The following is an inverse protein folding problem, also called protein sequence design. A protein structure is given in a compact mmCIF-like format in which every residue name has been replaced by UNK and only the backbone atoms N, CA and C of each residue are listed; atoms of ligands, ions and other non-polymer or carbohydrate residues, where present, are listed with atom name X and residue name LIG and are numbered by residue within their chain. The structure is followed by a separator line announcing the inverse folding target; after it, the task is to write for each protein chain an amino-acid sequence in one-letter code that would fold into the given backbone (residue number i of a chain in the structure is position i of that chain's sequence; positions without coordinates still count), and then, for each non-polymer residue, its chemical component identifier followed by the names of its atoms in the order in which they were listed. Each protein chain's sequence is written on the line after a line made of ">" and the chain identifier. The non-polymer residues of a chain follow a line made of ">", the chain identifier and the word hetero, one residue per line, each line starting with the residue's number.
data_IF_247447192406
#
_entry.id   IF_247447192406
#
_cell.length_a   1.000
_cell.length_b   1.000
_cell.length_c   1.000
_cell.angle_alpha   90.00
_cell.angle_beta   90.00
_cell.angle_gamma   90.00
#
_symmetry.space_group_name_H-M   'P 1'
#
loop_
_entity.id
_entity.type
_entity.pdbx_description
1 polymer ?
#
# COMPACT_ATOMS: atom_id res chain seq x y z
N UNK A 1 -43.67 29.70 11.04
CA UNK A 1 -43.03 28.18 9.98
C UNK A 1 -41.87 28.74 9.54
N UNK A 2 -41.25 29.92 9.50
CA UNK A 2 -39.86 30.17 9.01
C UNK A 2 -39.13 29.85 10.07
N UNK A 3 -38.98 30.28 11.13
CA UNK A 3 -37.95 29.45 12.52
C UNK A 3 -37.83 28.31 12.26
N UNK A 4 -38.68 27.50 11.91
CA UNK A 4 -38.31 25.83 11.84
C UNK A 4 -37.78 25.61 10.48
N UNK A 5 -37.99 26.53 9.16
CA UNK A 5 -37.12 26.44 7.93
C UNK A 5 -35.57 27.37 8.07
N UNK A 6 -34.94 28.12 8.89
CA UNK A 6 -34.14 27.99 9.52
C UNK A 6 -33.24 27.29 10.10
N UNK A 7 -33.63 27.19 10.88
CA UNK A 7 -33.13 25.70 11.75
C UNK A 7 -32.69 24.14 10.97
N UNK A 8 -34.11 23.94 9.89
CA UNK A 8 -33.52 22.86 9.13
C UNK A 8 -32.02 23.57 8.14
N UNK A 9 -31.72 25.03 7.50
CA UNK A 9 -30.80 25.25 6.79
C UNK A 9 -30.08 25.01 7.54
N UNK A 10 -29.69 25.51 9.08
CA UNK A 10 -28.43 25.78 9.49
C UNK A 10 -28.02 24.05 10.03
N UNK A 11 -28.83 23.05 10.30
CA UNK A 11 -28.40 21.84 10.63
C UNK A 11 -28.03 21.37 9.06
N UNK A 12 -28.69 22.00 7.95
CA UNK A 12 -28.08 21.34 6.50
C UNK A 12 -26.54 21.78 6.73
N UNK A 13 -26.25 22.62 6.35
CA UNK A 13 -24.82 23.76 6.25
C UNK A 13 -24.05 23.11 7.14
N UNK A 14 -24.11 22.94 8.39
CA UNK A 14 -23.13 21.97 9.40
C UNK A 14 -22.83 20.24 8.82
N UNK A 15 -23.59 20.04 8.30
CA UNK A 15 -23.25 18.69 7.38
C UNK A 15 -22.37 18.23 6.39
N UNK A 16 -22.03 19.56 5.63
CA UNK A 16 -21.28 19.69 4.94
C UNK A 16 -19.32 19.76 5.45
N UNK A 17 -19.01 18.92 5.62
CA UNK A 17 -17.22 18.51 5.39
C UNK A 17 -16.94 17.97 7.12
N UNK A 18 -16.68 17.45 6.78
CA UNK A 18 -15.59 15.93 7.50
C UNK A 18 -14.82 15.56 6.62
N UNK A 19 -13.96 16.08 6.21
CA UNK A 19 -12.83 15.77 5.71
C UNK A 19 -12.35 15.26 6.65
N UNK A 20 -12.30 14.06 7.04
CA UNK A 20 -11.00 13.20 7.68
C UNK A 20 -10.04 13.10 7.03
N UNK A 21 -9.37 13.88 6.76
CA UNK A 21 -8.19 13.64 5.84
C UNK A 21 -7.18 13.89 7.22
N UNK A 22 -6.13 12.91 7.00
CA UNK A 22 -5.08 12.80 7.86
C UNK A 22 -3.83 13.91 7.08
N UNK A 23 -3.34 15.23 7.84
CA UNK A 23 -2.31 15.87 7.37
C UNK A 23 -0.93 15.65 7.00
N UNK A 24 0.00 15.79 5.98
CA UNK A 24 0.47 14.92 5.56
C UNK A 24 1.97 14.86 6.85
N UNK A 25 1.93 16.20 7.78
CA UNK A 25 2.65 16.19 8.61
C UNK A 25 2.36 15.57 10.09
N UNK A 26 1.10 14.92 10.18
CA UNK A 26 0.76 14.45 11.14
C UNK A 26 0.89 12.75 10.90
N UNK A 27 0.60 12.34 9.28
CA UNK A 27 1.53 11.41 9.17
C UNK A 27 3.00 11.02 9.10
N UNK A 28 3.82 12.01 8.62
CA UNK A 28 5.18 11.86 9.05
C UNK A 28 5.83 11.93 10.42
N UNK A 29 5.02 12.36 11.02
CA UNK A 29 5.30 12.11 12.73
C UNK A 29 5.03 10.91 13.12
N UNK A 30 3.62 10.23 12.77
CA UNK A 30 3.84 8.66 13.06
C UNK A 30 4.45 7.92 12.06
N UNK A 31 5.19 8.23 11.12
CA UNK A 31 6.15 7.21 10.94
C UNK A 31 7.06 7.52 11.79
N UNK A 32 7.49 9.04 12.07
CA UNK A 32 8.65 9.36 12.82
C UNK A 32 8.67 8.46 14.18
N UNK A 33 7.44 8.68 14.77
CA UNK A 33 7.81 7.12 16.15
C UNK A 33 7.21 6.41 15.90
N UNK A 34 7.07 5.88 14.61
CA UNK A 34 6.70 4.37 14.21
C UNK A 34 8.13 3.92 14.17
N UNK A 35 9.39 4.48 13.45
CA UNK A 35 10.72 4.42 13.46
C UNK A 35 11.71 4.37 14.81
N UNK A 36 10.45 4.85 15.87
CA UNK A 36 11.69 5.04 16.77
C UNK A 36 11.22 4.02 17.57
N UNK A 37 9.79 3.77 17.87
CA UNK A 37 9.16 2.51 18.95
C UNK A 37 9.77 1.02 18.43
N UNK A 38 9.72 0.73 17.26
CA UNK A 38 10.53 -0.44 16.80
C UNK A 38 11.70 -0.75 16.05
N UNK A 39 12.46 0.32 16.54
CA UNK A 39 13.87 0.25 16.16
C UNK A 39 13.99 0.20 15.11
N UNK A 40 13.26 0.73 13.87
CA UNK A 40 13.42 0.41 12.21
C UNK A 40 13.96 1.49 11.88
N UNK A 41 15.46 0.95 10.92
CA UNK A 41 16.17 1.96 9.99
C UNK A 41 15.66 2.69 9.78
N UNK A 42 14.80 2.45 8.64
CA UNK A 42 14.29 3.15 7.68
C UNK A 42 12.89 2.46 6.97
N UNK A 43 11.70 3.13 6.57
CA UNK A 43 10.60 2.96 6.19
C UNK A 43 10.22 3.56 4.50
N UNK A 44 9.54 3.13 3.74
CA UNK A 44 9.01 3.67 3.04
C UNK A 44 7.23 3.43 2.73
N UNK A 45 6.27 4.58 2.63
CA UNK A 45 5.23 4.39 2.91
C UNK A 45 4.54 5.28 1.25
N UNK A 46 3.59 4.64 1.01
CA UNK A 46 2.65 4.86 -0.28
C UNK A 46 1.62 4.71 0.35
N UNK A 47 1.01 5.83 0.03
CA UNK A 47 -0.81 5.58 -0.70
C UNK A 47 -1.60 6.26 -0.70
N UNK A 48 -2.25 5.10 -1.16
CA UNK A 48 -3.32 5.43 -2.70
C UNK A 48 -5.13 5.40 -2.08
N UNK A 49 -5.24 7.08 -2.87
CA UNK A 49 -7.07 7.31 -2.33
C UNK A 49 -7.58 7.29 -4.10
N UNK A 50 -8.59 6.62 -4.03
CA UNK A 50 -9.51 6.65 -5.46
C UNK A 50 -8.49 6.62 -6.70
N UNK A 51 -7.49 5.70 -6.45
CA UNK A 51 -6.76 5.48 -8.11
C UNK A 51 -5.42 6.57 -7.86
N UNK A 52 -5.48 7.16 -6.79
CA UNK A 52 -4.54 8.46 -7.12
C UNK A 52 -3.57 8.11 -5.98
N UNK A 53 -2.44 8.42 -6.20
CA UNK A 53 -0.97 8.47 -5.19
C UNK A 53 -1.66 9.85 -4.24
N UNK A 54 -1.52 10.23 -2.96
CA UNK A 54 -1.39 11.21 -1.96
C UNK A 54 -0.49 11.18 -1.24
N UNK A 55 -0.23 10.20 -1.12
CA UNK A 55 1.54 9.97 -0.43
C UNK A 55 2.32 8.92 -0.56
N UNK A 56 3.45 9.12 -0.73
CA UNK A 56 5.06 8.53 -1.08
C UNK A 56 6.00 9.14 -0.16
N UNK A 57 6.68 8.57 0.26
CA UNK A 57 8.01 8.65 0.99
C UNK A 57 8.68 7.47 1.73
N UNK A 58 10.23 8.25 1.64
CA UNK A 58 10.90 7.59 2.24
C UNK A 58 11.41 7.82 3.70
N UNK A 59 11.67 7.60 4.97
CA UNK A 59 12.29 7.89 6.05
C UNK A 59 13.24 6.94 6.78
N UNK A 60 14.05 7.98 7.47
CA UNK A 60 15.09 7.36 7.79
C UNK A 60 16.21 6.69 7.45
N UNK A 61 16.99 5.55 7.25
CA UNK A 61 18.09 5.20 6.24
C UNK A 61 18.11 4.36 5.48
N UNK A 62 18.59 3.83 4.18
CA UNK A 62 18.39 2.37 3.50
C UNK A 62 19.63 1.90 3.94
N UNK A 63 20.74 1.89 4.55
CA UNK A 63 21.17 1.31 5.06
C UNK A 63 22.34 1.68 5.97
N UNK A 64 22.30 0.97 7.35
CA UNK A 64 23.16 1.31 8.54
C UNK A 64 24.46 1.20 8.30
N UNK A 65 25.63 1.13 7.54
CA UNK A 65 26.73 1.72 7.09
C UNK A 65 26.49 2.71 6.55
N UNK A 66 26.31 2.54 5.61
CA UNK A 66 26.27 4.04 4.49
C UNK A 66 25.52 5.04 4.46
N UNK A 67 24.50 5.17 5.84
CA UNK A 67 23.62 5.89 6.19
C UNK A 67 22.68 7.13 5.49
N UNK A 68 23.00 6.24 3.91
CA UNK A 68 21.99 6.85 3.02
C UNK A 68 20.33 6.64 3.20
N UNK A 69 19.84 7.88 2.47
CA UNK A 69 18.33 7.79 3.04
C UNK A 69 17.88 7.55 2.32
N UNK A 70 16.92 6.62 3.00
CA UNK A 70 15.34 5.84 2.58
C UNK A 70 14.37 7.30 1.54
N UNK A 71 14.64 6.76 0.56
CA UNK A 71 13.30 7.45 -0.07
C UNK A 71 12.70 6.67 -0.67
N UNK A 72 11.18 6.89 -2.38
CA UNK A 72 10.33 6.63 -2.67
C UNK A 72 11.15 5.63 -3.90
N UNK A 73 11.90 5.92 -3.74
CA UNK A 73 12.56 5.11 -5.22
C UNK A 73 13.59 3.63 -4.47
N UNK A 74 13.81 3.97 -3.07
CA UNK A 74 14.53 2.77 -2.48
C UNK A 74 13.59 1.57 -2.68
N UNK A 75 14.73 0.45 -3.66
CA UNK A 75 14.19 -1.19 -3.65
C UNK A 75 14.22 -1.11 -2.68
N UNK A 76 13.13 -2.27 -2.20
CA UNK A 76 13.25 -2.96 -0.70
C UNK A 76 12.71 -4.25 -1.44
N UNK A 77 13.11 -5.08 -0.19
CA UNK A 77 12.68 -6.67 -0.64
C UNK A 77 11.04 -7.02 0.59
N UNK A 78 10.52 -7.45 -0.32
CA UNK A 78 9.23 -7.26 -0.35
C UNK A 78 8.60 -9.01 0.61
N UNK A 79 9.90 -9.88 0.56
CA UNK A 79 9.57 -11.26 1.07
C UNK A 79 8.31 -11.83 0.45
N UNK A 80 7.35 -12.33 1.22
CA UNK A 80 5.91 -12.73 0.59
C UNK A 80 4.96 -12.28 -0.14
N UNK A 81 5.20 -10.77 0.53
CA UNK A 81 4.25 -10.07 -1.12
C UNK A 81 4.42 -10.66 -2.62
N UNK A 82 5.75 -11.20 -2.51
CA UNK A 82 6.11 -11.76 -3.70
C UNK A 82 4.78 -12.54 -4.51
N UNK A 83 4.50 -13.43 -3.53
CA UNK A 83 3.34 -14.23 -3.35
C UNK A 83 2.27 -13.65 -4.53
N UNK A 84 2.10 -13.07 -3.94
CA UNK A 84 0.33 -12.11 -4.84
C UNK A 84 1.15 -11.48 -5.84
N UNK A 85 2.17 -11.22 -6.26
CA UNK A 85 2.75 -10.84 -7.65
C UNK A 85 2.29 -11.87 -8.75
N UNK A 86 3.12 -12.77 -8.01
CA UNK A 86 3.32 -14.08 -8.71
C UNK A 86 1.29 -14.83 -9.17
N UNK A 87 0.70 -14.64 -7.84
CA UNK A 87 -0.48 -15.40 -8.53
C UNK A 87 -0.99 -14.60 -9.30
N UNK A 88 -0.97 -12.87 -9.31
CA UNK A 88 -1.36 -11.96 -10.24
C UNK A 88 -0.67 -12.38 -11.97
N UNK A 89 0.14 -12.61 -12.18
CA UNK A 89 0.83 -12.74 -12.96
C UNK A 89 0.27 -14.32 -13.97
N UNK A 90 0.54 -15.03 -12.86
CA UNK A 90 -0.22 -16.38 -13.36
C UNK A 90 -1.92 -16.35 -13.80
N UNK A 91 -2.47 -15.82 -12.79
CA UNK A 91 -4.02 -15.01 -13.55
C UNK A 91 -3.93 -14.42 -15.15
N UNK A 92 -3.20 -13.65 -15.10
CA UNK A 92 -2.75 -13.06 -16.45
C UNK A 92 -2.44 -14.27 -17.49
N UNK A 93 -2.21 -15.24 -17.20
CA UNK A 93 -1.53 -16.00 -18.13
C UNK A 93 -2.71 -17.29 -18.12
N UNK A 94 -3.83 -17.30 -17.39
CA UNK A 94 -4.94 -18.10 -17.34
C UNK A 94 -6.07 -17.38 -18.21
N UNK A 95 -5.75 -16.18 -17.83
CA UNK A 95 -7.41 -15.04 -18.81
C UNK A 95 -6.75 -15.47 -20.19
N UNK A 96 -5.78 -15.29 -20.75
CA UNK A 96 -5.10 -14.69 -21.55
C UNK A 96 -5.19 -16.31 -22.42
N UNK A 97 -5.80 -17.54 -21.95
CA UNK A 97 -5.86 -18.90 -22.32
C UNK A 97 -4.38 -19.92 -22.27
N UNK A 98 -3.24 -19.41 -21.61
CA UNK A 98 -2.24 -20.37 -21.75
C UNK A 98 -1.98 -21.22 -20.63
N UNK A 99 -2.99 -21.11 -19.49
CA UNK A 99 -2.77 -21.99 -17.90
C UNK A 99 -4.13 -22.03 -18.03
N UNK A 100 -4.73 -23.19 -16.99
CA UNK A 100 -5.17 -23.27 -16.03
C UNK A 100 -5.15 -23.59 -14.89
N UNK A 101 -5.74 -22.73 -14.10
CA UNK A 101 -5.67 -23.04 -12.19
C UNK A 101 -5.34 -24.63 -11.91
N UNK A 102 -6.21 -25.37 -12.85
CA UNK A 102 -5.91 -27.26 -12.12
C UNK A 102 -5.01 -28.18 -13.16
N UNK A 103 -4.13 -26.78 -13.81
CA UNK A 103 -3.37 -27.74 -14.23
C UNK A 103 -1.87 -28.23 -13.65
N UNK A 104 -1.86 -29.33 -14.16
CA UNK A 104 -0.32 -30.02 -13.37
C UNK A 104 0.70 -29.12 -13.61
N UNK A 105 1.99 -28.44 -12.96
CA UNK A 105 2.98 -27.80 -12.83
C UNK A 105 3.77 -28.70 -14.08
N UNK A 106 4.17 -30.05 -13.93
CA UNK A 106 4.76 -30.26 -14.85
C UNK A 106 4.18 -30.55 -16.52
N UNK A 107 2.66 -30.58 -16.54
CA UNK A 107 2.29 -30.02 -18.10
C UNK A 107 3.26 -28.63 -18.74
N UNK A 108 3.93 -27.94 -17.67
CA UNK A 108 4.27 -26.64 -18.41
C UNK A 108 5.71 -26.80 -17.74
N UNK A 109 6.34 -27.17 -17.26
CA UNK A 109 7.74 -28.12 -16.49
C UNK A 109 7.92 -29.17 -16.47
N UNK A 110 7.93 -29.71 -17.62
CA UNK A 110 8.56 -31.40 -17.48
C UNK A 110 9.24 -32.13 -16.31
N UNK A 111 10.42 -31.02 -16.47
CA UNK A 111 11.50 -31.49 -15.03
C UNK A 111 11.14 -31.50 -13.94
N UNK A 112 9.95 -30.17 -13.62
CA UNK A 112 9.64 -29.88 -11.94
C UNK A 112 9.49 -31.77 -11.19
N UNK A 113 10.47 -31.54 -10.12
CA UNK A 113 10.19 -32.59 -9.46
C UNK A 113 10.06 -31.64 -7.72
N UNK A 114 9.61 -32.47 -7.09
CA UNK A 114 9.27 -31.91 -5.35
C UNK A 114 10.41 -33.45 -5.23
N UNK A 115 11.56 -33.14 -4.06
CA UNK A 115 11.69 -33.82 -3.08
C UNK A 115 11.27 -34.29 -2.15
N UNK A 116 10.89 -35.72 -2.41
CA UNK A 116 10.11 -36.36 -0.75
C UNK A 116 11.11 -36.54 -0.02
#
# INVERSE_FOLDING_TARGET
>A
MIFKRLLTIVFIVNSITVNAQIEEQQLDKLIQETLTTFDVPGISVGIYKDGKEVYAKGHGVRSLTTKKDMNDNTLVGVASNSKGFTCFALAMMVDAGKLNWDDKVRKHIPEFQLQD
#
